data_IF_981125943844
#
_entry.id   IF_981125943844
#
_cell.length_a   1.000
_cell.length_b   1.000
_cell.length_c   1.000
_cell.angle_alpha   90.00
_cell.angle_beta   90.00
_cell.angle_gamma   90.00
#
_symmetry.space_group_name_H-M   'P 1'
#
loop_
_entity.id
_entity.type
_entity.pdbx_description
1 polymer ?
#
# COMPACT_ATOMS: atom_id res chain seq x y z
N UNK A 1 11.17 -4.01 53.75
CA UNK A 1 11.32 -2.77 52.60
C UNK A 1 13.00 -3.20 51.83
N UNK A 2 11.85 -3.62 50.59
CA UNK A 2 13.02 -3.22 49.77
C UNK A 2 12.66 -2.41 48.18
N UNK A 3 13.81 -1.18 48.25
CA UNK A 3 13.36 -0.64 47.64
C UNK A 3 13.54 -0.55 45.85
N UNK A 4 12.47 -0.81 44.77
CA UNK A 4 12.66 -0.90 43.70
C UNK A 4 12.94 0.83 42.69
N UNK A 5 13.95 1.02 42.49
CA UNK A 5 13.98 2.36 42.08
C UNK A 5 13.50 2.88 40.59
N UNK A 6 12.55 3.95 40.24
CA UNK A 6 11.95 3.88 39.40
C UNK A 6 12.71 3.95 37.87
N UNK A 7 11.80 2.75 37.62
CA UNK A 7 12.17 2.69 35.92
C UNK A 7 11.12 3.79 34.71
N UNK A 8 12.26 4.13 33.96
CA UNK A 8 11.45 4.98 33.07
C UNK A 8 10.59 5.00 32.22
N UNK A 9 9.52 5.23 32.29
CA UNK A 9 7.76 5.12 31.92
C UNK A 9 8.19 4.87 29.95
N UNK A 10 8.74 3.28 29.37
CA UNK A 10 8.79 3.05 28.31
C UNK A 10 7.42 3.47 27.19
N UNK A 11 7.84 4.39 26.33
CA UNK A 11 6.33 4.45 25.01
C UNK A 11 6.12 3.43 25.28
N UNK A 12 4.10 3.28 25.09
CA UNK A 12 3.63 2.10 24.84
C UNK A 12 3.81 2.09 23.08
N UNK A 13 4.60 1.29 22.24
CA UNK A 13 4.18 0.98 20.86
C UNK A 13 3.10 0.45 20.29
N UNK A 14 2.36 0.82 19.60
CA UNK A 14 1.15 -0.12 18.77
C UNK A 14 1.63 -0.05 17.56
N UNK A 15 0.94 -1.35 17.05
CA UNK A 15 1.37 -1.89 15.87
C UNK A 15 -0.11 -2.33 15.15
N UNK A 16 0.31 -2.50 13.60
CA UNK A 16 -0.94 -2.93 12.83
C UNK A 16 -0.08 -4.17 12.07
N UNK A 17 -0.93 -5.47 12.51
CA UNK A 17 -0.58 -6.75 12.07
C UNK A 17 -1.42 -7.10 10.57
N UNK A 18 -0.77 -7.61 9.69
CA UNK A 18 -1.94 -8.25 8.22
C UNK A 18 -0.97 -9.25 8.08
N UNK A 19 -1.76 -10.43 7.57
CA UNK A 19 -1.04 -11.55 6.84
C UNK A 19 -0.11 -11.56 5.86
N UNK A 20 1.06 -12.43 6.20
CA UNK A 20 1.85 -12.46 5.18
C UNK A 20 1.94 -12.82 3.45
N UNK A 21 1.45 -11.88 2.73
CA UNK A 21 1.41 -12.44 1.59
C UNK A 21 2.97 -13.58 1.21
N UNK A 22 2.46 -14.27 0.48
CA UNK A 22 3.78 -14.69 -0.16
C UNK A 22 3.86 -14.74 -1.83
N UNK A 23 5.51 -14.80 -1.88
CA UNK A 23 5.39 -14.39 -3.46
C UNK A 23 6.61 -13.34 -3.28
N UNK A 24 6.51 -13.20 -5.21
CA UNK A 24 7.30 -11.40 -5.18
C UNK A 24 6.47 -10.53 -5.56
N UNK A 25 6.95 -9.67 -4.32
CA UNK A 25 6.16 -8.66 -3.78
C UNK A 25 6.60 -7.37 -5.10
N UNK A 26 5.73 -7.07 -5.84
CA UNK A 26 5.73 -5.73 -6.61
C UNK A 26 4.59 -4.33 -6.66
N UNK A 27 5.33 -3.45 -7.11
CA UNK A 27 4.41 -2.11 -6.87
C UNK A 27 4.24 -1.71 -8.13
N UNK A 28 2.48 -1.47 -8.39
CA UNK A 28 2.32 -1.05 -9.48
C UNK A 28 2.14 0.07 -9.61
N UNK A 29 1.88 0.74 -8.87
CA UNK A 29 1.82 2.32 -8.79
C UNK A 29 2.23 3.20 -7.92
N UNK A 30 2.72 4.68 -8.17
CA UNK A 30 3.01 5.24 -6.93
C UNK A 30 1.91 6.47 -6.67
N UNK A 31 2.20 6.15 -4.94
CA UNK A 31 0.65 7.44 -4.65
C UNK A 31 1.15 8.92 -5.21
N UNK A 32 2.33 9.35 -5.55
CA UNK A 32 2.41 10.48 -6.49
C UNK A 32 1.74 10.45 -7.54
N UNK A 33 2.09 9.87 -8.39
CA UNK A 33 1.78 9.81 -9.96
C UNK A 33 0.66 8.28 -10.36
N UNK A 34 -0.32 8.51 -11.12
CA UNK A 34 -1.16 7.26 -11.57
C UNK A 34 -0.25 6.88 -12.88
N UNK A 35 0.66 6.92 -12.67
CA UNK A 35 1.48 5.81 -14.05
C UNK A 35 1.79 4.69 -13.50
N UNK A 36 2.23 3.39 -14.64
CA UNK A 36 2.49 1.89 -14.27
C UNK A 36 4.36 2.04 -14.07
N UNK A 37 4.63 1.96 -13.25
CA UNK A 37 5.89 1.30 -12.84
C UNK A 37 6.30 0.44 -13.76
N UNK A 38 5.73 -0.42 -14.47
CA UNK A 38 6.25 -1.39 -15.26
C UNK A 38 6.57 -1.58 -16.30
N UNK A 39 7.32 -1.97 -17.10
CA UNK A 39 7.50 -1.71 -18.44
C UNK A 39 6.72 -2.66 -19.36
N UNK A 40 6.07 -2.24 -20.66
CA UNK A 40 4.82 -2.36 -21.39
C UNK A 40 5.30 -3.84 -21.86
N UNK A 41 6.16 -4.39 -21.50
CA UNK A 41 6.72 -6.37 -22.13
C UNK A 41 6.60 -6.68 -20.94
N UNK A 42 6.55 -6.40 -19.41
CA UNK A 42 6.36 -6.68 -18.07
C UNK A 42 5.31 -7.66 -18.02
N UNK A 43 5.17 -9.10 -16.74
CA UNK A 43 4.29 -9.18 -16.79
C UNK A 43 3.42 -8.62 -16.02
N UNK A 44 2.57 -7.89 -15.82
CA UNK A 44 1.85 -6.87 -15.00
C UNK A 44 1.32 -5.47 -15.26
N UNK A 45 2.13 -5.33 -16.70
CA UNK A 45 1.92 -3.73 -16.74
C UNK A 45 0.30 -3.89 -17.16
N UNK A 46 -0.82 -4.89 -18.06
CA UNK A 46 -2.40 -4.32 -18.17
C UNK A 46 -2.85 -4.07 -16.68
N UNK A 47 -2.25 -4.92 -15.82
CA UNK A 47 -2.79 -4.17 -14.52
C UNK A 47 -2.75 -2.96 -14.13
N UNK A 48 -1.51 -2.68 -14.13
CA UNK A 48 -0.87 -1.59 -13.56
C UNK A 48 -1.44 -0.26 -14.41
N UNK A 49 -1.74 -0.55 -15.45
CA UNK A 49 -2.70 0.63 -16.17
C UNK A 49 -4.35 0.03 -16.10
N UNK A 50 -4.40 -0.52 -15.58
CA UNK A 50 -6.01 -0.68 -15.26
C UNK A 50 -6.05 -0.07 -13.68
N UNK A 51 -4.92 -0.48 -12.72
CA UNK A 51 -5.34 0.28 -11.47
C UNK A 51 -5.01 1.88 -11.90
N UNK A 52 -4.06 2.26 -12.39
CA UNK A 52 -4.45 4.10 -12.98
C UNK A 52 -5.41 4.57 -13.63
N UNK A 53 -6.63 3.28 -14.49
CA UNK A 53 -7.79 3.74 -14.88
C UNK A 53 -8.68 3.58 -13.36
N UNK A 54 -8.57 2.77 -12.30
CA UNK A 54 -9.34 2.86 -11.06
C UNK A 54 -9.67 4.37 -10.65
N UNK A 55 -7.67 4.37 -10.36
CA UNK A 55 -7.05 5.63 -9.72
C UNK A 55 -8.35 6.85 -10.27
N UNK A 56 -8.58 7.12 -11.10
CA UNK A 56 -9.16 8.16 -12.08
C UNK A 56 -10.40 8.12 -12.17
N UNK A 57 -11.01 7.08 -11.79
CA UNK A 57 -12.55 6.41 -11.78
C UNK A 57 -12.82 6.86 -10.70
N UNK A 58 -12.20 6.68 -9.45
CA UNK A 58 -12.56 6.92 -8.48
C UNK A 58 -13.21 8.29 -7.95
N UNK A 59 -11.17 8.99 -8.51
CA UNK A 59 -11.39 10.62 -8.42
C UNK A 59 -12.43 11.21 -8.90
N UNK A 60 -12.86 10.65 -10.30
CA UNK A 60 -13.65 11.49 -10.83
C UNK A 60 -15.46 10.89 -9.97
N UNK A 61 -16.00 9.52 -9.69
CA UNK A 61 -16.43 9.42 -8.98
C UNK A 61 -16.78 9.88 -7.55
N UNK A 62 -15.86 10.06 -6.66
CA UNK A 62 -15.88 10.89 -5.76
C UNK A 62 -16.27 12.63 -5.55
N UNK A 63 -16.01 12.60 -7.09
CA UNK A 63 -16.35 14.31 -7.34
C UNK A 63 -14.86 15.16 -6.72
N UNK A 64 -13.39 14.08 -7.18
CA UNK A 64 -12.36 14.88 -6.29
C UNK A 64 -12.02 14.88 -4.98
N UNK A 65 -12.90 14.17 -4.36
CA UNK A 65 -12.85 14.07 -2.44
C UNK A 65 -11.69 12.66 -2.34
N UNK A 66 -11.66 11.84 -3.26
CA UNK A 66 -10.67 10.61 -2.55
C UNK A 66 -10.36 9.65 -3.62
N UNK A 67 -9.36 9.04 -3.62
CA UNK A 67 -9.06 7.82 -4.49
C UNK A 67 -8.44 6.95 -4.04
N UNK A 68 -7.85 5.75 -4.62
CA UNK A 68 -6.77 4.85 -3.88
C UNK A 68 -5.50 4.64 -4.60
N UNK A 69 -4.30 4.84 -4.14
CA UNK A 69 -3.10 4.70 -4.61
C UNK A 69 -2.27 3.59 -4.22
N UNK A 70 -0.69 4.09 -4.45
CA UNK A 70 -0.08 2.91 -4.04
C UNK A 70 -0.38 1.24 -3.76
N UNK A 71 -0.83 0.90 -4.96
CA UNK A 71 -1.26 -0.46 -5.34
C UNK A 71 0.26 -1.49 -5.12
N UNK A 72 0.13 -1.93 -4.74
CA UNK A 72 1.15 -2.92 -4.78
C UNK A 72 0.80 -4.30 -4.40
N UNK A 73 1.55 -5.80 -4.17
CA UNK A 73 1.04 -6.96 -4.12
C UNK A 73 1.90 -7.58 -4.73
N UNK A 74 1.39 -9.05 -4.97
CA UNK A 74 2.13 -9.89 -5.71
C UNK A 74 0.70 -10.49 -6.91
N UNK A 75 1.22 -11.06 -7.63
CA UNK A 75 0.33 -11.37 -9.02
C UNK A 75 -1.16 -11.90 -9.09
N UNK A 76 -1.43 -12.55 -7.26
CA UNK A 76 -2.85 -12.72 -7.31
C UNK A 76 -3.62 -11.90 -6.27
N UNK A 77 -2.76 -11.39 -5.16
CA UNK A 77 -3.45 -10.33 -4.20
C UNK A 77 -2.60 -9.22 -3.97
N UNK A 78 -3.58 -7.91 -4.46
CA UNK A 78 -3.26 -6.42 -4.09
C UNK A 78 -3.47 -6.22 -3.17
N UNK A 79 -3.01 -5.25 -2.79
CA UNK A 79 -2.96 -4.14 -1.52
C UNK A 79 -2.76 -2.70 -1.99
N UNK A 80 -3.68 -1.97 -1.18
CA UNK A 80 -3.36 -0.59 -1.59
C UNK A 80 -3.29 -0.26 0.29
N UNK A 81 -2.74 0.52 0.68
CA UNK A 81 -2.28 1.33 2.54
C UNK A 81 -2.27 2.87 1.60
#
# INVERSE_FOLDING_TARGET
>A
MVSCKGEGTRKAESYIVEDRIEGTWQKYILNSRAVPLMAANEQGYERAQFMCFLQHLQFDKTKGLAYISDWQGTLFLILSK
#
